data_IF_931227017316
#
_entry.id   IF_931227017316
#
_cell.length_a   1.000
_cell.length_b   1.000
_cell.length_c   1.000
_cell.angle_alpha   90.00
_cell.angle_beta   90.00
_cell.angle_gamma   90.00
#
_symmetry.space_group_name_H-M   'P 1'
#
loop_
_entity.id
_entity.type
_entity.pdbx_description
1 polymer ?
#
# COMPACT_ATOMS: atom_id res chain seq x y z
N UNK A 1 21.58 -12.01 43.78
CA UNK A 1 20.16 -11.34 43.49
C UNK A 1 19.22 -12.64 44.12
N UNK A 2 18.54 -12.01 45.04
CA UNK A 2 16.90 -12.84 44.76
C UNK A 2 15.97 -13.11 43.84
N UNK A 3 15.62 -14.20 43.88
CA UNK A 3 14.33 -14.60 42.01
C UNK A 3 13.45 -13.86 42.65
N UNK A 4 13.00 -12.79 43.46
CA UNK A 4 11.80 -12.10 43.66
C UNK A 4 12.79 -10.87 42.76
N UNK A 5 13.80 -10.07 43.01
CA UNK A 5 14.31 -8.70 42.67
C UNK A 5 14.18 -8.68 41.00
N UNK A 6 15.22 -9.90 40.68
CA UNK A 6 15.18 -10.28 39.14
C UNK A 6 13.44 -10.12 38.34
N UNK A 7 12.40 -10.85 38.93
CA UNK A 7 11.17 -10.98 38.18
C UNK A 7 10.50 -9.22 38.32
N UNK A 8 11.03 -8.57 39.73
CA UNK A 8 10.43 -7.41 39.60
C UNK A 8 11.35 -6.09 38.65
N UNK A 9 11.89 -6.78 38.33
CA UNK A 9 13.32 -5.77 37.81
C UNK A 9 12.57 -5.67 36.48
N UNK A 10 12.54 -7.21 35.58
CA UNK A 10 11.88 -7.77 34.56
C UNK A 10 10.31 -6.85 34.35
N UNK A 11 9.24 -7.20 35.59
CA UNK A 11 8.16 -6.56 35.39
C UNK A 11 8.29 -4.76 35.10
N UNK A 12 9.55 -4.12 35.13
CA UNK A 12 9.48 -2.96 35.61
C UNK A 12 10.08 -2.61 34.10
N UNK A 13 10.87 -3.60 33.82
CA UNK A 13 11.41 -3.37 32.07
C UNK A 13 10.44 -3.17 31.19
N UNK A 14 9.30 -4.81 31.37
CA UNK A 14 8.24 -4.64 30.37
C UNK A 14 6.98 -3.42 30.61
N UNK A 15 7.26 -3.05 31.71
CA UNK A 15 6.07 -1.65 31.78
C UNK A 15 6.70 -0.22 31.04
N UNK A 16 8.20 -0.42 31.09
CA UNK A 16 9.05 1.00 30.39
C UNK A 16 8.80 0.64 29.12
N UNK A 17 8.74 -0.62 28.65
CA UNK A 17 8.73 -1.26 27.20
C UNK A 17 7.91 -0.53 26.47
N UNK A 18 6.42 -1.28 27.02
CA UNK A 18 5.14 -0.77 26.44
C UNK A 18 4.86 0.74 26.74
N UNK A 19 5.29 1.45 27.77
CA UNK A 19 5.51 2.98 27.32
C UNK A 19 5.80 3.46 26.15
N UNK A 20 7.01 2.86 25.81
CA UNK A 20 7.54 3.52 24.30
C UNK A 20 6.98 3.15 23.17
N UNK A 21 6.43 2.19 23.26
CA UNK A 21 5.58 1.28 22.02
C UNK A 21 4.23 2.20 21.43
N UNK A 22 3.46 2.44 23.24
CA UNK A 22 2.12 3.17 22.79
C UNK A 22 2.48 4.54 23.34
N UNK A 23 3.53 5.27 23.51
CA UNK A 23 3.21 6.56 23.68
C UNK A 23 3.59 7.32 22.22
N UNK A 24 2.50 8.35 22.13
CA UNK A 24 2.25 8.91 21.15
C UNK A 24 3.48 9.99 20.65
N UNK A 25 3.71 10.23 19.76
CA UNK A 25 4.82 11.07 19.29
C UNK A 25 3.99 12.12 18.50
N UNK A 26 4.05 13.41 18.65
CA UNK A 26 3.36 14.27 17.92
C UNK A 26 4.36 14.88 17.32
N UNK A 27 3.68 15.14 15.80
CA UNK A 27 4.38 15.28 14.50
C UNK A 27 3.96 16.57 14.33
N UNK A 28 4.38 17.70 13.78
CA UNK A 28 3.94 19.42 13.54
C UNK A 28 2.51 19.30 12.29
N UNK A 29 2.95 17.98 11.53
CA UNK A 29 2.23 18.11 10.27
C UNK A 29 2.12 16.64 9.89
N UNK A 30 1.05 16.59 9.15
CA UNK A 30 0.30 15.71 8.10
C UNK A 30 1.34 15.12 7.30
N UNK A 31 1.66 13.93 7.38
CA UNK A 31 3.18 13.39 6.29
C UNK A 31 2.96 12.10 6.11
N UNK A 32 3.31 12.42 4.42
CA UNK A 32 3.45 11.12 3.60
C UNK A 32 4.67 10.56 3.20
N UNK A 33 4.77 9.22 3.61
CA UNK A 33 5.74 8.25 3.51
C UNK A 33 5.76 7.76 2.58
N UNK A 34 6.42 7.06 1.72
CA UNK A 34 6.32 5.67 0.41
C UNK A 34 7.27 4.77 0.76
N UNK A 35 6.92 3.52 1.29
CA UNK A 35 7.54 2.50 0.97
C UNK A 35 7.53 1.94 0.31
N UNK A 36 8.37 1.76 -0.37
CA UNK A 36 8.70 1.09 -2.02
C UNK A 36 8.62 -0.40 -2.12
N UNK A 37 8.37 -0.96 -2.56
CA UNK A 37 8.79 -2.61 -2.77
C UNK A 37 10.30 -2.78 -2.29
N UNK A 38 10.53 -4.06 -2.12
CA UNK A 38 12.01 -4.50 -2.22
C UNK A 38 12.95 -3.80 -1.11
N UNK A 39 12.15 -2.17 0.03
CA UNK A 39 12.42 -1.93 1.03
C UNK A 39 12.42 -3.10 2.54
N UNK A 40 13.95 -3.36 3.00
CA UNK A 40 14.20 -4.27 4.24
C UNK A 40 13.41 -3.41 5.32
N UNK A 41 13.62 -4.08 6.71
CA UNK A 41 12.68 -3.28 7.71
C UNK A 41 14.18 -2.19 7.81
N UNK A 42 15.08 -2.42 7.97
CA UNK A 42 16.21 -1.40 8.32
C UNK A 42 15.92 -0.08 7.93
N UNK A 43 15.98 0.10 6.13
CA UNK A 43 15.44 1.12 5.23
C UNK A 43 14.25 1.79 5.65
N UNK A 44 12.84 0.61 5.72
CA UNK A 44 11.40 1.48 6.33
C UNK A 44 11.33 2.06 7.45
N UNK A 45 12.64 1.40 8.70
CA UNK A 45 12.44 2.12 9.80
C UNK A 45 13.70 3.48 9.39
N UNK A 46 14.44 4.03 8.98
CA UNK A 46 14.98 4.56 8.90
C UNK A 46 14.09 6.24 7.76
N UNK A 47 13.46 5.62 7.26
CA UNK A 47 12.53 6.32 6.29
C UNK A 47 11.27 7.20 7.24
N UNK A 48 10.94 6.07 7.72
CA UNK A 48 10.08 6.40 9.31
C UNK A 48 10.86 7.53 10.05
N UNK A 49 11.78 7.14 10.57
CA UNK A 49 12.59 8.64 11.58
C UNK A 49 13.38 9.50 10.76
N UNK A 50 13.24 9.68 9.51
CA UNK A 50 13.99 10.77 8.91
C UNK A 50 12.38 11.61 8.72
N UNK A 51 11.40 11.20 8.81
CA UNK A 51 10.42 11.62 8.37
C UNK A 51 9.34 11.75 9.65
N UNK A 52 10.36 11.65 10.86
CA UNK A 52 9.74 11.95 12.30
C UNK A 52 8.50 11.38 12.41
N UNK A 53 7.85 10.17 12.03
CA UNK A 53 6.88 9.34 11.92
C UNK A 53 7.31 8.45 13.55
N UNK A 54 8.47 8.25 13.37
CA UNK A 54 8.79 7.45 14.74
C UNK A 54 10.25 8.41 15.10
N UNK A 55 10.50 8.10 16.66
CA UNK A 55 11.11 8.88 17.10
C UNK A 55 12.54 7.99 17.28
N UNK A 56 12.16 6.87 17.40
CA UNK A 56 13.81 5.76 17.35
C UNK A 56 13.65 4.91 16.13
N UNK A 57 14.10 4.35 15.37
CA UNK A 57 14.10 3.56 14.79
C UNK A 57 14.31 2.44 15.46
N UNK A 58 15.32 2.10 15.99
CA UNK A 58 15.88 0.80 16.58
C UNK A 58 14.48 0.51 17.38
N UNK A 59 13.95 1.16 18.36
CA UNK A 59 12.60 0.62 18.93
C UNK A 59 11.44 0.34 18.02
N UNK A 60 11.28 1.05 16.87
CA UNK A 60 10.56 0.79 15.66
C UNK A 60 10.89 -0.69 15.31
N UNK A 61 11.90 -0.89 15.18
CA UNK A 61 12.75 -2.11 14.61
C UNK A 61 12.48 -3.47 15.57
N UNK A 62 12.56 -3.24 16.77
CA UNK A 62 12.56 -4.20 17.73
C UNK A 62 11.42 -4.59 18.33
N UNK A 63 10.36 -3.55 18.07
CA UNK A 63 8.88 -3.70 18.22
C UNK A 63 8.48 -4.94 16.94
N UNK A 64 8.39 -4.50 15.54
CA UNK A 64 8.40 -5.43 14.95
C UNK A 64 8.42 -6.73 14.76
N UNK A 65 10.30 -6.78 15.19
CA UNK A 65 10.44 -8.35 14.93
C UNK A 65 9.95 -8.66 16.22
N UNK A 66 9.58 -8.23 17.47
CA UNK A 66 9.27 -9.21 18.82
C UNK A 66 7.36 -9.48 18.60
N UNK A 67 6.62 -8.60 17.83
CA UNK A 67 5.64 -8.77 17.54
C UNK A 67 5.42 -9.90 15.81
N UNK A 68 6.44 -9.91 15.57
CA UNK A 68 6.04 -11.04 14.30
C UNK A 68 5.19 -10.40 12.94
N UNK A 69 6.05 -9.02 12.93
CA UNK A 69 4.78 -8.81 11.66
C UNK A 69 6.09 -8.00 10.81
N UNK A 70 7.20 -8.20 10.76
CA UNK A 70 8.13 -7.79 9.86
C UNK A 70 7.99 -8.46 8.29
N UNK A 71 6.95 -9.45 7.98
CA UNK A 71 7.10 -9.85 6.94
C UNK A 71 5.63 -9.74 6.60
N UNK A 72 4.93 -8.87 7.28
CA UNK A 72 3.37 -8.16 7.06
C UNK A 72 3.18 -6.42 6.66
N UNK A 73 4.63 -5.94 6.69
CA UNK A 73 4.57 -4.70 6.28
C UNK A 73 4.64 -4.74 4.80
N UNK A 74 3.50 -3.38 4.90
CA UNK A 74 2.87 -3.33 3.02
C UNK A 74 3.89 -2.21 2.63
N UNK A 75 4.02 -2.39 1.35
CA UNK A 75 4.74 -1.17 0.65
C UNK A 75 3.33 -0.36 -0.23
N UNK A 76 3.64 1.34 -0.11
CA UNK A 76 2.69 1.85 -0.94
C UNK A 76 3.05 3.43 0.10
N UNK A 77 1.85 4.33 -0.44
CA UNK A 77 2.07 5.72 0.22
C UNK A 77 1.06 5.74 1.47
N UNK A 78 1.97 5.65 2.36
CA UNK A 78 1.22 5.92 3.79
C UNK A 78 1.04 7.24 4.22
N UNK A 79 -0.24 7.91 4.88
CA UNK A 79 -0.64 9.22 5.19
C UNK A 79 -0.28 9.09 6.82
N UNK A 80 0.40 9.67 7.70
CA UNK A 80 0.58 9.88 9.34
C UNK A 80 0.13 11.26 9.39
N UNK A 81 -1.01 10.51 10.37
CA UNK A 81 -1.00 12.08 11.21
C UNK A 81 -0.30 12.10 12.20
N UNK A 82 -0.99 13.78 12.97
CA UNK A 82 0.45 14.30 13.85
C UNK A 82 0.48 13.79 14.94
N UNK A 83 0.19 12.47 15.81
CA UNK A 83 0.04 12.13 16.59
C UNK A 83 0.04 10.28 16.47
N UNK A 84 0.99 9.82 16.27
CA UNK A 84 1.27 8.15 16.15
C UNK A 84 2.16 7.89 17.55
N UNK A 85 2.02 6.49 17.81
CA UNK A 85 2.69 5.59 18.82
C UNK A 85 3.35 4.67 17.54
N UNK A 86 4.34 3.79 18.05
CA UNK A 86 4.80 2.80 17.30
C UNK A 86 4.17 1.56 16.80
N UNK A 87 2.85 1.72 17.65
CA UNK A 87 1.79 0.51 17.58
C UNK A 87 1.17 1.06 16.51
N UNK A 88 0.61 2.00 16.74
CA UNK A 88 -0.23 3.38 15.54
C UNK A 88 0.47 3.04 14.19
N UNK A 89 2.23 2.99 14.06
CA UNK A 89 2.49 3.44 12.78
C UNK A 89 2.40 1.52 12.15
N UNK A 90 3.26 0.61 12.97
CA UNK A 90 3.29 -0.83 13.11
C UNK A 90 1.79 -1.63 12.38
N UNK A 91 0.90 -1.16 12.98
CA UNK A 91 -0.83 -1.45 12.28
C UNK A 91 -0.99 -1.09 11.14
N UNK A 92 -0.79 0.26 10.69
CA UNK A 92 -1.24 0.84 9.62
C UNK A 92 0.09 0.45 8.32
N UNK A 93 0.92 0.39 8.66
CA UNK A 93 2.00 -0.82 7.83
C UNK A 93 1.40 -1.69 7.43
N UNK A 94 1.09 -2.43 8.53
CA UNK A 94 0.60 -3.85 8.41
C UNK A 94 -0.63 -4.28 7.70
N UNK A 95 -1.55 -3.37 8.16
CA UNK A 95 -3.78 -3.51 7.34
C UNK A 95 -3.00 -2.88 5.78
N UNK A 96 -2.34 -2.28 5.59
CA UNK A 96 -1.92 -1.84 4.50
C UNK A 96 -3.25 -0.10 4.05
N UNK A 97 -3.32 0.30 5.04
CA UNK A 97 -3.98 1.48 4.86
C UNK A 97 -2.81 2.32 4.04
N UNK A 98 -3.04 2.23 2.69
CA UNK A 98 -2.74 3.20 1.49
C UNK A 98 -3.24 4.05 0.99
N UNK A 99 -2.75 5.43 0.30
CA UNK A 99 -3.16 6.25 -0.52
C UNK A 99 -3.23 6.02 -1.54
N UNK A 100 -4.79 5.28 -2.08
CA UNK A 100 -4.59 5.09 -3.60
C UNK A 100 -4.84 6.59 -4.53
N UNK A 101 -4.54 6.50 -5.82
CA UNK A 101 -4.66 7.76 -6.62
C UNK A 101 -5.97 6.91 -7.97
N UNK A 102 -6.48 7.93 -8.47
CA UNK A 102 -7.52 7.62 -9.71
C UNK A 102 -6.85 7.73 -11.04
N UNK A 103 -7.39 6.33 -11.82
CA UNK A 103 -6.93 7.16 -13.38
C UNK A 103 -8.76 6.65 -13.74
N UNK A 104 -9.04 7.62 -14.63
CA UNK A 104 -10.50 7.86 -14.66
C UNK A 104 -10.22 7.32 -16.67
N UNK A 105 -10.86 6.01 -16.81
CA UNK A 105 -11.33 6.00 -18.58
C UNK A 105 -12.32 6.53 -18.57
N UNK A 106 -12.87 7.13 -19.66
CA UNK A 106 -14.06 7.77 -20.02
C UNK A 106 -14.95 7.01 -21.16
N UNK A 107 -16.02 6.98 -21.29
CA UNK A 107 -16.19 6.45 -22.38
C UNK A 107 -16.15 6.98 -23.61
N UNK A 108 -15.65 6.21 -24.88
CA UNK A 108 -15.11 6.77 -25.93
C UNK A 108 -13.88 7.20 -26.28
N UNK A 109 -12.74 7.29 -24.98
CA UNK A 109 -11.69 7.22 -25.04
C UNK A 109 -10.81 5.87 -26.34
N UNK A 110 -9.99 6.74 -26.87
CA UNK A 110 -8.85 5.94 -27.62
C UNK A 110 -7.54 5.20 -26.71
N UNK A 111 -7.73 4.06 -27.34
CA UNK A 111 -5.97 3.49 -26.89
C UNK A 111 -4.93 4.45 -26.43
N UNK A 112 -4.64 5.24 -26.85
CA UNK A 112 -3.61 5.76 -26.91
C UNK A 112 -3.87 7.20 -25.84
N UNK A 113 -5.12 7.39 -25.54
CA UNK A 113 -5.31 8.48 -24.45
C UNK A 113 -4.90 7.69 -23.23
N UNK A 114 -5.36 6.04 -23.29
CA UNK A 114 -4.79 5.21 -21.77
C UNK A 114 -3.13 5.46 -21.81
N UNK A 115 -2.96 4.75 -23.16
CA UNK A 115 -0.75 4.81 -23.16
C UNK A 115 -0.47 5.80 -22.62
N UNK A 116 -0.80 7.01 -23.19
CA UNK A 116 -0.66 8.22 -22.51
C UNK A 116 -0.66 8.73 -20.89
N UNK A 117 -1.73 8.37 -20.41
CA UNK A 117 -1.94 8.44 -19.51
C UNK A 117 -0.84 7.41 -18.13
N UNK A 118 -1.05 5.95 -18.81
CA UNK A 118 -0.24 5.54 -18.09
C UNK A 118 1.64 5.70 -17.88
N UNK A 119 1.78 6.19 -18.93
CA UNK A 119 3.10 6.78 -19.53
C UNK A 119 3.38 8.13 -18.38
N UNK A 120 2.96 8.93 -18.32
CA UNK A 120 2.74 10.08 -17.42
C UNK A 120 2.56 9.69 -15.69
N UNK A 121 2.47 8.62 -15.54
CA UNK A 121 2.02 7.87 -14.02
C UNK A 121 3.54 7.06 -14.18
N UNK A 122 4.18 6.43 -15.04
CA UNK A 122 5.46 5.70 -15.34
C UNK A 122 6.15 6.23 -16.31
N UNK A 123 7.27 7.21 -16.49
CA UNK A 123 7.53 7.54 -17.34
C UNK A 123 8.60 6.42 -17.85
N UNK A 124 9.15 5.39 -17.02
CA UNK A 124 9.56 4.70 -17.71
C UNK A 124 9.13 3.11 -18.26
N UNK A 125 8.29 3.40 -18.06
CA UNK A 125 7.30 1.77 -18.71
C UNK A 125 7.83 2.27 -20.17
N UNK A 126 8.12 0.66 -20.55
CA UNK A 126 8.17 0.16 -22.03
C UNK A 126 6.64 -0.56 -22.90
N UNK A 127 5.55 0.24 -22.08
CA UNK A 127 4.26 -0.49 -22.71
C UNK A 127 4.25 0.44 -24.22
N UNK A 128 3.47 -0.39 -25.33
CA UNK A 128 3.30 0.03 -26.67
C UNK A 128 2.01 -0.11 -26.74
N UNK A 129 1.40 0.44 -27.48
CA UNK A 129 -0.16 0.58 -28.42
C UNK A 129 -0.51 -0.58 -28.50
N UNK A 130 0.09 -1.83 -28.80
CA UNK A 130 -0.38 -3.10 -28.97
C UNK A 130 -0.62 -3.63 -27.22
N UNK A 131 0.06 -3.08 -26.61
CA UNK A 131 -0.04 -3.85 -25.15
C UNK A 131 -1.38 -3.23 -24.87
N UNK A 132 -2.13 -2.31 -25.11
CA UNK A 132 -3.19 -1.90 -24.38
C UNK A 132 -4.27 -2.83 -25.04
N UNK A 133 -5.03 -3.53 -24.75
CA UNK A 133 -6.46 -4.23 -24.74
C UNK A 133 -7.21 -3.53 -25.62
N UNK A 134 -8.31 -4.06 -26.93
CA UNK A 134 -9.62 -3.38 -27.15
C UNK A 134 -10.75 -3.73 -26.24
N UNK A 135 -10.37 -4.72 -25.41
CA UNK A 135 -11.89 -4.90 -24.36
C UNK A 135 -11.15 -3.94 -22.75
N UNK A 136 -11.59 -2.55 -22.86
CA UNK A 136 -11.22 -2.17 -21.87
C UNK A 136 -12.39 -1.54 -21.42
N UNK A 137 -13.21 -1.31 -20.32
CA UNK A 137 -14.02 -0.79 -19.62
C UNK A 137 -13.93 0.53 -19.05
N UNK A 138 -14.83 1.00 -19.13
CA UNK A 138 -14.73 2.62 -18.88
C UNK A 138 -15.49 2.94 -17.69
N UNK A 139 -14.24 3.23 -16.59
CA UNK A 139 -14.42 3.26 -15.57
C UNK A 139 -13.35 3.94 -14.61
N UNK A 140 -13.42 4.52 -12.74
CA UNK A 140 -12.13 5.13 -12.19
C UNK A 140 -11.51 3.74 -11.81
N UNK A 141 -10.19 3.61 -12.15
CA UNK A 141 -8.95 2.41 -11.44
C UNK A 141 -8.54 3.26 -10.31
N UNK A 142 -8.19 2.50 -9.10
CA UNK A 142 -7.82 3.09 -8.37
C UNK A 142 -6.29 2.61 -8.57
N UNK A 143 -4.62 2.80 -8.10
CA UNK A 143 -3.77 2.83 -8.50
C UNK A 143 -2.62 3.16 -7.10
N UNK A 144 -1.56 2.61 -6.47
CA UNK A 144 -0.76 2.87 -6.01
C UNK A 144 0.12 4.04 -6.49
N UNK A 145 1.12 4.87 -6.31
CA UNK A 145 2.17 5.71 -6.67
C UNK A 145 3.37 4.89 -7.01
N UNK A 146 3.13 3.63 -6.18
CA UNK A 146 4.43 2.48 -6.29
C UNK A 146 4.03 1.41 -7.31
N UNK A 147 2.66 1.36 -8.10
CA UNK A 147 2.60 0.41 -8.84
C UNK A 147 3.16 0.68 -10.40
N UNK A 148 3.80 -0.05 -11.15
CA UNK A 148 4.13 0.19 -12.21
C UNK A 148 2.85 0.06 -13.50
N UNK A 149 2.74 1.08 -14.38
CA UNK A 149 2.27 1.26 -15.65
C UNK A 149 1.70 -0.04 -16.15
N UNK A 150 2.66 -1.37 -16.25
CA UNK A 150 2.12 -2.44 -16.45
C UNK A 150 1.26 -3.22 -15.69
N UNK A 151 1.13 -3.20 -14.02
CA UNK A 151 0.67 -3.63 -13.43
C UNK A 151 -0.78 -2.96 -13.31
N UNK A 152 -0.70 -1.60 -13.48
CA UNK A 152 -2.00 -0.87 -13.85
C UNK A 152 -2.77 -1.17 -14.56
N UNK A 153 -1.96 -1.44 -15.92
CA UNK A 153 -2.32 -1.96 -17.29
C UNK A 153 -3.09 -3.49 -16.67
N UNK A 154 -2.63 -4.21 -16.13
CA UNK A 154 -3.04 -5.46 -15.90
C UNK A 154 -3.99 -5.50 -15.04
N UNK A 155 -4.26 -4.88 -14.00
CA UNK A 155 -5.47 -5.04 -13.07
C UNK A 155 -6.72 -4.27 -13.60
N UNK A 156 -6.30 -3.38 -14.65
CA UNK A 156 -7.62 -2.67 -15.71
C UNK A 156 -8.35 -4.12 -16.54
N UNK A 157 -7.50 -4.72 -17.13
CA UNK A 157 -7.53 -5.50 -18.33
C UNK A 157 -8.37 -6.82 -16.97
N UNK A 158 -7.77 -7.05 -16.31
CA UNK A 158 -8.69 -8.19 -15.61
C UNK A 158 -9.52 -7.47 -14.32
N UNK A 159 -9.93 -6.65 -14.62
CA UNK A 159 -11.76 -5.76 -14.09
C UNK A 159 -12.29 -5.61 -15.30
N UNK A 160 -12.04 -5.50 -16.24
CA UNK A 160 -12.40 -5.47 -17.47
C UNK A 160 -13.11 -6.63 -18.12
N UNK A 161 -11.99 -8.21 -17.97
CA UNK A 161 -12.46 -8.99 -18.19
C UNK A 161 -13.28 -9.79 -17.21
N UNK A 162 -13.31 -9.69 -15.41
CA UNK A 162 -14.17 -10.09 -15.05
C UNK A 162 -15.84 -9.49 -15.41
N UNK A 163 -15.29 -8.29 -15.64
CA UNK A 163 -16.71 -7.27 -15.99
C UNK A 163 -17.77 -7.92 -17.04
N UNK A 164 -16.93 -8.58 -17.85
CA UNK A 164 -17.07 -8.66 -19.23
C UNK A 164 -17.86 -10.09 -19.48
N UNK A 165 -17.35 -10.79 -18.66
CA UNK A 165 -17.37 -12.22 -18.34
C UNK A 165 -18.59 -12.33 -17.27
N UNK A 166 -19.36 -11.71 -16.46
CA UNK A 166 -20.34 -10.97 -15.90
C UNK A 166 -22.09 -10.81 -16.43
N UNK A 167 -21.52 -10.17 -17.16
CA UNK A 167 -22.56 -9.59 -18.00
C UNK A 167 -22.36 -10.31 -18.90
N UNK A 168 -21.55 -11.17 -19.67
CA UNK A 168 -22.20 -12.43 -20.94
C UNK A 168 -22.63 -13.30 -19.77
N UNK A 169 -22.45 -14.00 -18.45
CA UNK A 169 -23.09 -14.76 -18.33
C UNK A 169 -24.69 -14.65 -17.93
N UNK A 170 -25.11 -13.35 -17.38
CA UNK A 170 -26.10 -12.56 -16.97
C UNK A 170 -26.91 -12.48 -18.51
N UNK A 171 -26.63 -12.34 -19.83
CA UNK A 171 -27.54 -12.19 -20.85
C UNK A 171 -28.61 -13.03 -21.01
N UNK A 172 -29.69 -12.28 -21.64
CA UNK A 172 -30.46 -12.70 -21.99
C UNK A 172 -30.24 -14.29 -23.02
N UNK A 173 -30.66 -15.64 -23.00
CA UNK A 173 -30.05 -17.05 -24.20
C UNK A 173 -30.64 -16.58 -25.46
N UNK A 174 -31.86 -15.62 -25.46
CA UNK A 174 -32.28 -15.47 -27.09
C UNK A 174 -31.55 -14.87 -27.84
N UNK A 175 -30.48 -14.28 -27.21
CA UNK A 175 -29.55 -13.53 -28.24
C UNK A 175 -28.66 -14.15 -28.80
N UNK A 176 -28.76 -14.36 -30.34
CA UNK A 176 -27.89 -15.58 -30.69
C UNK A 176 -26.22 -14.88 -31.27
N UNK A 177 -26.02 -15.08 -29.48
CA UNK A 177 -24.68 -14.21 -30.11
C UNK A 177 -23.92 -15.73 -29.40
N UNK A 178 -22.47 -16.03 -29.93
CA UNK A 178 -21.70 -17.73 -29.88
C UNK A 178 -20.66 -16.98 -28.55
N UNK A 179 -20.28 -15.84 -28.68
CA UNK A 179 -18.80 -15.31 -27.94
C UNK A 179 -18.66 -14.19 -27.69
N UNK A 180 -17.99 -13.76 -26.76
CA UNK A 180 -17.44 -12.47 -26.45
C UNK A 180 -16.04 -11.94 -27.35
#
# INVERSE_FOLDING_TARGET
>A
MSKTTVFFSFIILLNFFSLLIFEKHDNLNLTKVIIRPGMNLEEISRELSSKKIVKNSDIFKIWVKLSFQEKKLKYGEFLFEKSNSIYDVTKKLTDGDVVFRKLTIVEGSYKYELLNNLKEIDPNSSLEYDDVSDLIVADTYNYQITDSAKKILHDIRKISNDFSQKIWSEREQTIPLKSI
#
